data_IF_502243738536
#
_entry.id   IF_502243738536
#
_cell.length_a   1.000
_cell.length_b   1.000
_cell.length_c   1.000
_cell.angle_alpha   90.00
_cell.angle_beta   90.00
_cell.angle_gamma   90.00
#
_symmetry.space_group_name_H-M   'P 1'
#
loop_
_entity.id
_entity.type
_entity.pdbx_description
1 polymer ?
#
# COMPACT_ATOMS: atom_id res chain seq x y z
N UNK A 1 8.38 17.63 6.86
CA UNK A 1 7.36 16.66 7.82
C UNK A 1 6.19 16.71 6.89
N UNK A 2 5.45 16.28 5.85
CA UNK A 2 4.12 16.64 5.04
C UNK A 2 3.49 15.84 6.10
N UNK A 3 2.24 17.13 5.61
CA UNK A 3 0.99 16.55 6.88
C UNK A 3 0.02 17.39 5.61
N UNK A 4 -0.97 16.41 6.01
CA UNK A 4 -2.18 16.54 5.61
C UNK A 4 -3.69 16.93 6.42
N UNK A 5 -4.26 17.69 5.87
CA UNK A 5 -5.41 17.83 7.21
C UNK A 5 -6.59 17.52 6.59
N UNK A 6 -7.87 17.07 7.06
CA UNK A 6 -8.85 16.58 6.46
C UNK A 6 -10.02 17.13 7.49
N UNK A 7 -11.33 18.16 7.06
CA UNK A 7 -11.93 18.07 8.31
C UNK A 7 -12.97 16.71 8.42
N UNK A 8 -12.69 16.34 10.01
CA UNK A 8 -13.48 15.24 10.78
C UNK A 8 -14.71 14.45 9.78
N UNK A 9 -15.57 15.57 9.65
CA UNK A 9 -17.14 15.16 9.17
C UNK A 9 -16.88 14.73 7.60
N UNK A 10 -16.11 15.52 6.89
CA UNK A 10 -15.48 14.76 5.59
C UNK A 10 -15.23 13.84 5.48
N UNK A 11 -14.29 13.18 6.48
CA UNK A 11 -13.53 11.67 6.70
C UNK A 11 -14.79 10.62 6.80
N UNK A 12 -15.46 11.49 8.20
CA UNK A 12 -16.85 10.40 8.16
C UNK A 12 -18.01 9.81 7.03
N UNK A 13 -18.03 11.29 6.24
CA UNK A 13 -18.91 10.94 5.02
C UNK A 13 -18.17 10.34 4.15
N UNK A 14 -16.98 9.97 4.13
CA UNK A 14 -16.44 9.31 3.00
C UNK A 14 -16.68 7.90 3.25
N UNK A 15 -16.20 7.96 4.22
CA UNK A 15 -15.89 6.38 5.09
C UNK A 15 -17.57 5.61 4.72
N UNK A 16 -18.95 7.02 4.97
CA UNK A 16 -19.88 6.27 5.31
C UNK A 16 -20.55 5.46 4.15
N UNK A 17 -19.99 6.61 2.98
CA UNK A 17 -20.43 5.93 1.64
C UNK A 17 -19.57 5.12 0.85
N UNK A 18 -18.15 4.67 1.25
CA UNK A 18 -17.43 3.61 1.07
C UNK A 18 -18.37 2.44 1.16
N UNK A 19 -18.45 2.38 2.98
CA UNK A 19 -18.88 1.76 3.57
C UNK A 19 -20.51 1.10 3.28
N UNK A 20 -21.34 2.05 2.52
CA UNK A 20 -22.67 1.74 1.96
C UNK A 20 -22.62 1.43 0.73
N UNK A 21 -21.34 1.61 0.03
CA UNK A 21 -20.87 0.63 -1.64
C UNK A 21 -20.32 -0.70 -0.90
N UNK A 22 -20.12 -1.49 0.21
CA UNK A 22 -19.22 -2.30 0.51
C UNK A 22 -17.86 -2.49 0.56
N UNK A 23 -17.55 -1.06 0.51
CA UNK A 23 -16.10 -1.32 0.34
C UNK A 23 -15.35 -0.50 1.60
N UNK A 24 -14.42 -1.21 2.12
CA UNK A 24 -13.30 -1.11 3.16
C UNK A 24 -12.17 -0.64 3.19
N UNK A 25 -11.97 0.78 2.54
CA UNK A 25 -10.47 0.99 2.72
C UNK A 25 -9.60 0.91 3.49
N UNK A 26 -8.43 0.16 3.34
CA UNK A 26 -6.75 -0.08 3.76
C UNK A 26 -5.90 1.73 3.81
N UNK A 27 -6.69 2.35 3.08
CA UNK A 27 -6.00 3.18 2.94
C UNK A 27 -6.21 4.43 2.40
N UNK A 28 -6.63 5.97 2.56
CA UNK A 28 -6.75 6.89 1.66
C UNK A 28 -5.74 7.66 1.48
N UNK A 29 -5.93 8.49 0.41
CA UNK A 29 -4.65 9.19 -0.11
C UNK A 29 -5.19 10.73 -0.79
N UNK A 30 -4.83 11.83 -0.50
CA UNK A 30 -4.43 12.59 -1.90
C UNK A 30 -4.56 12.71 -2.55
N UNK A 31 -5.25 12.79 -4.11
CA UNK A 31 -4.39 12.88 -5.56
C UNK A 31 -3.34 13.39 -5.83
N UNK A 32 -3.22 14.66 -5.16
CA UNK A 32 -1.96 15.08 -5.31
C UNK A 32 -1.15 14.75 -4.82
N UNK A 33 -0.80 13.53 -4.10
CA UNK A 33 0.39 12.77 -3.36
C UNK A 33 0.97 11.85 -4.39
N UNK A 34 -0.70 11.56 -5.42
CA UNK A 34 -0.69 11.03 -6.59
C UNK A 34 0.44 11.42 -7.94
N UNK A 35 0.61 12.48 -7.87
CA UNK A 35 1.04 13.18 -9.07
C UNK A 35 2.66 12.47 -8.84
N UNK A 36 3.10 11.81 -9.65
CA UNK A 36 4.47 11.33 -9.97
C UNK A 36 5.34 12.38 -10.03
N UNK A 37 6.47 12.81 -9.43
CA UNK A 37 7.63 13.21 -9.15
C UNK A 37 8.66 12.78 -10.68
N UNK A 38 9.05 13.31 -10.93
CA UNK A 38 9.91 12.96 -12.32
C UNK A 38 10.93 13.70 -12.55
N UNK A 39 12.16 13.34 -12.31
CA UNK A 39 13.20 13.89 -12.77
C UNK A 39 13.21 15.04 -13.72
N UNK A 40 13.72 16.09 -13.35
CA UNK A 40 13.92 16.88 -14.47
C UNK A 40 12.39 17.58 -15.19
N UNK A 41 11.71 16.86 -14.98
CA UNK A 41 10.22 17.35 -15.49
C UNK A 41 9.10 17.94 -14.60
N UNK A 42 8.38 18.38 -14.54
CA UNK A 42 7.61 19.04 -14.20
C UNK A 42 5.77 18.15 -14.61
N UNK A 43 5.21 17.88 -13.91
CA UNK A 43 4.22 16.87 -14.37
C UNK A 43 2.75 17.52 -14.35
N UNK A 44 2.13 17.30 -14.92
CA UNK A 44 0.48 18.54 -15.07
C UNK A 44 -0.73 17.20 -15.09
N UNK A 45 -1.27 17.21 -14.65
CA UNK A 45 -2.49 16.26 -14.59
C UNK A 45 -3.74 17.02 -14.46
N UNK A 46 -4.59 16.59 -15.67
CA UNK A 46 -5.85 17.54 -16.05
C UNK A 46 -7.38 16.92 -15.60
N UNK A 47 -7.57 17.03 -14.66
CA UNK A 47 -8.92 16.74 -14.77
C UNK A 47 -10.68 17.46 -15.15
N UNK A 48 -11.51 17.43 -15.25
CA UNK A 48 -12.78 18.07 -15.58
C UNK A 48 -13.26 19.25 -14.83
N UNK A 49 -12.80 19.01 -13.37
CA UNK A 49 -12.77 20.86 -12.27
C UNK A 49 -11.14 20.85 -12.10
N UNK A 50 -10.14 20.17 -12.42
CA UNK A 50 -8.48 20.69 -11.42
C UNK A 50 -8.14 20.14 -12.31
N UNK A 51 -6.63 21.41 -12.10
CA UNK A 51 -5.59 21.09 -12.47
C UNK A 51 -4.29 20.97 -11.17
N UNK A 52 -3.70 19.54 -11.29
CA UNK A 52 -2.65 19.32 -10.28
C UNK A 52 -1.50 19.31 -10.95
N UNK A 53 -0.62 20.70 -10.27
CA UNK A 53 0.99 20.47 -10.94
C UNK A 53 1.96 20.56 -9.67
N UNK A 54 3.03 19.44 -10.39
CA UNK A 54 3.82 18.84 -9.59
C UNK A 54 5.04 19.23 -10.15
N UNK A 55 6.14 19.93 -9.74
CA UNK A 55 7.46 20.46 -10.16
C UNK A 55 8.69 19.35 -9.55
N UNK A 56 9.39 19.09 -10.34
CA UNK A 56 10.76 18.00 -9.24
C UNK A 56 10.94 17.93 -8.20
N UNK A 57 10.87 17.43 -7.19
CA UNK A 57 11.46 17.58 -5.50
C UNK A 57 10.49 18.64 -5.02
N UNK A 58 9.16 19.14 -5.77
CA UNK A 58 8.53 19.73 -5.05
C UNK A 58 7.17 19.46 -4.25
N UNK A 59 6.28 19.82 -3.92
CA UNK A 59 4.95 20.00 -3.04
C UNK A 59 4.45 19.89 -4.34
N UNK A 60 2.93 18.95 -4.79
CA UNK A 60 1.88 19.59 -5.93
C UNK A 60 1.02 21.00 -5.23
N UNK A 61 0.79 21.27 -6.71
CA UNK A 61 -0.31 22.26 -6.48
C UNK A 61 -1.40 21.99 -7.32
N UNK A 62 -2.50 22.27 -6.20
CA UNK A 62 -3.82 21.96 -6.91
C UNK A 62 -4.85 23.41 -6.93
N UNK A 63 -5.36 23.68 -8.51
CA UNK A 63 -5.97 24.72 -8.59
C UNK A 63 -7.07 24.31 -9.70
N UNK A 64 -7.82 25.15 -9.74
CA UNK A 64 -8.99 24.52 -10.55
C UNK A 64 -9.15 25.05 -11.51
N UNK A 65 -9.60 24.07 -12.66
CA UNK A 65 -9.46 23.84 -14.69
C UNK A 65 -9.45 25.24 -15.11
N UNK A 66 -10.34 26.02 -14.83
CA UNK A 66 -10.67 27.59 -15.23
C UNK A 66 -9.80 28.37 -15.22
N UNK A 67 -8.58 27.95 -13.99
CA UNK A 67 -7.94 28.97 -13.78
C UNK A 67 -6.37 28.08 -14.02
N UNK A 68 -6.19 27.65 -15.33
CA UNK A 68 -5.22 26.66 -15.60
C UNK A 68 -4.08 27.27 -16.43
N UNK A 69 -4.71 28.49 -17.31
CA UNK A 69 -3.29 29.37 -17.99
C UNK A 69 -2.98 30.75 -16.94
N UNK A 70 -3.65 30.80 -15.69
CA UNK A 70 -2.79 31.55 -14.64
C UNK A 70 -1.63 30.50 -13.53
N UNK A 71 -2.27 29.22 -13.20
CA UNK A 71 -1.21 28.38 -12.89
C UNK A 71 -0.10 28.32 -13.85
N UNK A 72 0.08 28.10 -15.03
CA UNK A 72 0.89 28.06 -16.00
C UNK A 72 1.72 29.36 -15.97
N UNK A 73 0.70 30.94 -16.00
CA UNK A 73 1.96 31.39 -16.19
C UNK A 73 2.56 31.64 -14.72
N UNK A 74 2.10 31.30 -13.32
CA UNK A 74 2.03 31.53 -11.78
C UNK A 74 3.68 30.50 -12.35
N UNK A 75 3.31 29.30 -12.36
CA UNK A 75 4.25 28.42 -12.52
C UNK A 75 5.92 28.95 -13.15
N UNK A 76 5.72 29.64 -14.62
CA UNK A 76 6.53 29.92 -15.46
C UNK A 76 7.23 31.26 -14.51
N UNK A 77 6.63 31.86 -13.63
CA UNK A 77 7.25 33.37 -13.03
C UNK A 77 8.07 32.44 -12.22
N UNK A 78 7.97 31.40 -11.68
CA UNK A 78 8.81 30.78 -10.32
C UNK A 78 9.84 30.61 -10.56
N UNK A 79 11.03 31.42 -9.46
CA UNK A 79 12.43 31.40 -9.85
C UNK A 79 13.08 29.89 -9.84
N UNK A 80 13.74 29.48 -10.16
CA UNK A 80 13.98 28.13 -10.12
C UNK A 80 15.77 28.32 -9.76
N UNK A 81 16.40 27.45 -8.95
CA UNK A 81 17.40 27.59 -8.32
C UNK A 81 18.94 27.01 -9.24
N UNK A 82 19.51 27.89 -9.44
CA UNK A 82 20.45 27.67 -10.27
C UNK A 82 21.19 25.86 -9.95
N UNK A 83 21.53 25.46 -11.38
CA UNK A 83 22.59 23.96 -10.86
C UNK A 83 23.68 24.31 -10.44
N UNK A 84 24.25 23.20 -9.86
CA UNK A 84 26.10 23.57 -9.13
C UNK A 84 26.80 24.28 -10.36
N UNK A 85 26.56 24.30 -11.72
CA UNK A 85 27.48 24.92 -12.94
C UNK A 85 26.94 26.27 -12.78
N UNK A 86 25.71 27.21 -12.29
CA UNK A 86 25.06 28.04 -12.19
C UNK A 86 24.19 28.06 -13.69
N UNK A 87 23.86 26.75 -14.02
CA UNK A 87 22.77 26.90 -15.15
C UNK A 87 21.17 26.81 -14.44
N UNK A 88 20.48 27.54 -15.25
CA UNK A 88 19.21 27.13 -14.83
C UNK A 88 18.84 25.83 -15.72
N UNK A 89 18.31 24.89 -14.67
CA UNK A 89 17.59 23.96 -15.88
C UNK A 89 16.73 24.15 -16.42
N UNK A 90 16.14 23.52 -17.64
CA UNK A 90 15.04 23.83 -18.27
C UNK A 90 13.75 23.31 -17.87
N UNK A 91 12.69 23.87 -18.32
CA UNK A 91 11.55 23.82 -18.01
C UNK A 91 10.67 22.49 -18.79
N UNK A 92 10.87 21.24 -18.43
CA UNK A 92 10.24 20.23 -19.51
C UNK A 92 8.78 20.39 -18.97
N UNK A 93 7.68 20.18 -19.43
CA UNK A 93 5.78 19.94 -18.98
C UNK A 93 5.57 18.45 -19.79
N UNK A 94 5.33 17.72 -19.21
CA UNK A 94 4.96 16.51 -19.10
C UNK A 94 2.91 16.85 -18.33
N UNK A 95 2.38 17.05 -19.57
CA UNK A 95 0.96 17.01 -19.11
C UNK A 95 -0.01 16.09 -19.42
N UNK A 96 -0.87 15.01 -18.62
CA UNK A 96 -1.57 14.05 -18.63
C UNK A 96 -2.75 14.96 -18.74
N UNK A 97 -3.65 14.91 -20.00
CA UNK A 97 -4.73 15.52 -19.63
C UNK A 97 -6.20 14.24 -20.26
N UNK A 98 -6.89 14.11 -18.59
CA UNK A 98 -8.09 13.55 -18.33
C UNK A 98 -9.02 14.20 -18.44
N UNK A 99 -9.47 15.20 -19.11
CA UNK A 99 -10.59 16.11 -19.18
C UNK A 99 -11.58 15.55 -20.36
N UNK A 100 -12.62 15.47 -20.67
CA UNK A 100 -13.29 14.93 -21.46
C UNK A 100 -13.60 15.16 -22.38
N UNK A 101 -13.52 16.40 -22.85
CA UNK A 101 -13.32 17.37 -24.00
C UNK A 101 -11.84 16.91 -24.90
N UNK A 102 -10.73 17.41 -23.46
CA UNK A 102 -9.76 17.69 -23.78
C UNK A 102 -9.17 19.46 -23.77
N UNK A 103 -7.90 19.69 -23.40
CA UNK A 103 -7.68 21.07 -23.53
C UNK A 103 -7.50 21.51 -24.68
N UNK A 104 -8.11 22.71 -25.20
CA UNK A 104 -7.54 23.38 -26.55
C UNK A 104 -6.03 23.41 -26.93
N UNK A 105 -5.81 22.93 -28.20
CA UNK A 105 -4.36 22.82 -28.71
C UNK A 105 -3.89 24.12 -28.41
N UNK A 106 -4.49 25.39 -28.96
CA UNK A 106 -4.23 26.99 -28.67
C UNK A 106 -3.40 27.38 -27.22
N UNK A 107 -4.66 26.47 -26.18
CA UNK A 107 -3.66 26.65 -24.97
C UNK A 107 -1.99 26.28 -24.88
N UNK A 108 -1.82 25.18 -25.30
CA UNK A 108 -0.52 24.83 -25.88
C UNK A 108 0.31 25.71 -26.41
N UNK A 109 -0.01 25.70 -27.36
CA UNK A 109 0.64 26.91 -28.67
C UNK A 109 1.31 28.03 -27.88
N UNK A 110 0.32 28.83 -26.37
CA UNK A 110 1.13 29.36 -26.28
C UNK A 110 1.79 29.44 -25.29
N UNK A 111 2.12 28.18 -24.62
CA UNK A 111 2.89 27.52 -23.65
C UNK A 111 4.23 27.30 -24.20
N UNK A 112 4.08 26.74 -25.53
CA UNK A 112 5.42 25.63 -26.28
C UNK A 112 6.51 26.32 -26.46
N UNK A 113 6.58 27.74 -26.91
CA UNK A 113 7.85 28.83 -26.95
C UNK A 113 8.63 28.65 -25.41
N UNK A 114 8.21 28.69 -24.80
CA UNK A 114 8.38 29.03 -23.09
C UNK A 114 8.92 27.68 -22.13
N UNK A 115 9.14 26.82 -22.54
CA UNK A 115 9.52 25.28 -22.26
C UNK A 115 10.17 24.90 -22.75
N UNK A 116 10.61 23.94 -22.12
CA UNK A 116 12.63 23.42 -23.42
C UNK A 116 11.51 22.00 -23.91
N UNK A 117 10.66 21.16 -23.50
CA UNK A 117 9.90 20.44 -24.01
C UNK A 117 8.45 20.57 -23.27
N UNK A 118 7.45 20.21 -23.98
CA UNK A 118 5.93 19.71 -24.10
C UNK A 118 5.42 18.49 -24.61
N UNK A 119 5.04 17.63 -23.60
CA UNK A 119 4.74 16.49 -23.73
C UNK A 119 3.17 16.83 -23.42
N UNK A 120 2.03 16.54 -24.51
CA UNK A 120 0.99 16.21 -24.17
C UNK A 120 0.28 14.55 -24.34
N UNK A 121 -0.37 14.20 -23.04
CA UNK A 121 -1.20 12.79 -23.81
C UNK A 121 -2.39 12.41 -23.05
N UNK A 122 -3.44 12.68 -23.61
CA UNK A 122 -4.59 12.29 -23.67
C UNK A 122 -4.92 10.78 -22.72
N UNK A 123 -5.63 10.95 -21.83
CA UNK A 123 -5.89 9.90 -20.56
C UNK A 123 -7.32 9.34 -20.83
N UNK A 124 -7.63 8.99 -22.11
CA UNK A 124 -9.53 8.57 -22.31
C UNK A 124 -10.30 8.30 -21.23
N UNK A 125 -9.39 7.03 -19.95
CA UNK A 125 -9.86 6.14 -19.01
C UNK A 125 -9.86 7.32 -18.20
N UNK A 126 -10.05 8.38 -18.29
CA UNK A 126 -9.71 9.11 -16.94
C UNK A 126 -8.21 9.14 -16.51
N UNK A 127 -7.89 9.99 -15.21
CA UNK A 127 -6.89 9.80 -14.38
C UNK A 127 -6.44 8.96 -13.06
N UNK A 128 -7.72 8.76 -12.79
CA UNK A 128 -7.62 7.75 -11.82
C UNK A 128 -7.06 6.60 -11.61
N UNK A 129 -6.78 5.73 -12.67
CA UNK A 129 -5.78 4.94 -12.89
C UNK A 129 -4.25 5.12 -13.03
N UNK A 130 -4.05 6.15 -13.63
CA UNK A 130 -2.42 6.80 -13.59
C UNK A 130 -2.16 7.07 -11.72
N UNK A 131 -3.27 7.77 -11.14
CA UNK A 131 -2.65 8.03 -10.19
C UNK A 131 -3.13 7.03 -8.94
N UNK A 132 -3.26 5.97 -9.02
CA UNK A 132 -3.55 4.78 -8.39
C UNK A 132 -2.41 4.14 -8.60
N UNK A 133 -2.06 3.91 -9.55
CA UNK A 133 -0.52 3.16 -10.02
C UNK A 133 0.62 3.91 -9.20
N UNK A 134 0.72 5.29 -9.52
CA UNK A 134 1.56 6.08 -8.67
C UNK A 134 1.37 5.92 -7.15
N UNK A 135 0.28 5.66 -6.41
CA UNK A 135 -0.29 5.63 -4.93
C UNK A 135 0.83 4.38 -4.50
N UNK A 136 0.63 3.18 -5.45
CA UNK A 136 1.19 1.78 -5.08
C UNK A 136 2.03 1.97 -4.71
N UNK A 137 3.18 2.46 -6.01
CA UNK A 137 4.69 2.83 -6.15
C UNK A 137 5.31 3.50 -5.27
N UNK A 138 4.52 4.75 -4.54
CA UNK A 138 5.22 6.15 -3.81
C UNK A 138 3.93 6.39 -3.33
N UNK A 139 3.70 5.56 -1.84
CA UNK A 139 2.26 5.79 -1.22
C UNK A 139 2.57 7.03 -0.53
N UNK A 140 1.85 8.34 -0.32
CA UNK A 140 1.77 9.24 -0.23
C UNK A 140 1.22 9.42 1.70
N UNK A 141 0.69 10.48 2.55
CA UNK A 141 0.53 10.51 3.60
C UNK A 141 -1.39 9.38 3.46
N UNK A 142 -0.94 8.52 4.03
CA UNK A 142 -2.14 8.08 4.70
C UNK A 142 -2.85 8.66 5.32
N UNK A 143 -4.25 8.71 4.89
CA UNK A 143 -5.20 9.46 5.86
C UNK A 143 -5.86 8.83 6.96
N UNK A 144 -6.32 7.78 6.94
CA UNK A 144 -6.87 6.44 8.08
C UNK A 144 -5.73 6.61 9.01
N UNK A 145 -5.72 7.53 9.49
CA UNK A 145 -4.91 7.46 11.22
C UNK A 145 -5.40 8.34 12.34
N UNK A 146 -4.96 7.18 13.38
CA UNK A 146 -5.51 7.34 14.69
C UNK A 146 -6.67 6.92 14.83
N UNK A 147 -7.87 7.49 15.04
CA UNK A 147 -9.46 6.77 15.32
C UNK A 147 -9.78 6.07 13.84
N UNK A 148 -9.78 6.63 13.30
CA UNK A 148 -9.60 5.79 11.71
C UNK A 148 -8.60 5.03 10.82
N UNK A 149 -7.85 4.36 12.22
CA UNK A 149 -6.91 3.35 11.59
C UNK A 149 -7.66 1.98 11.37
N UNK A 150 -8.15 1.30 10.41
CA UNK A 150 -8.50 0.07 10.05
C UNK A 150 -7.99 -1.14 10.84
N UNK A 151 -8.84 -1.31 11.91
CA UNK A 151 -8.26 -2.73 12.90
C UNK A 151 -9.17 -4.14 12.37
N UNK A 152 -8.85 -4.18 10.93
CA UNK A 152 -9.38 -5.16 10.38
C UNK A 152 -7.91 -6.14 9.98
N UNK A 153 -6.64 -5.66 9.59
CA UNK A 153 -6.09 -6.22 9.40
C UNK A 153 -5.76 -7.90 9.56
N UNK A 154 -5.26 -8.08 10.67
CA UNK A 154 -5.26 -9.46 11.35
C UNK A 154 -6.42 -10.37 11.18
N UNK A 155 -7.96 -10.48 10.82
CA UNK A 155 -9.14 -11.23 10.34
C UNK A 155 -8.86 -11.13 8.65
N UNK A 156 -8.67 -10.33 7.92
CA UNK A 156 -7.90 -10.25 6.47
C UNK A 156 -7.08 -11.65 6.38
N UNK A 157 -5.97 -11.69 6.75
CA UNK A 157 -4.89 -12.76 6.75
C UNK A 157 -5.03 -14.75 7.51
N UNK A 158 -6.60 -14.20 8.03
CA UNK A 158 -6.89 -15.62 9.18
C UNK A 158 -7.30 -16.57 7.98
N UNK A 159 -7.89 -16.15 6.37
CA UNK A 159 -8.32 -17.55 5.61
C UNK A 159 -7.06 -18.03 4.96
N UNK A 160 -6.53 -17.29 4.38
CA UNK A 160 -4.66 -17.55 4.16
C UNK A 160 -3.61 -18.86 4.93
N UNK A 161 -3.83 -18.45 6.21
CA UNK A 161 -2.94 -19.01 7.21
C UNK A 161 -3.92 -20.48 7.86
N UNK A 162 -5.19 -20.39 7.26
CA UNK A 162 -5.85 -21.83 7.95
C UNK A 162 -5.38 -23.29 7.94
N UNK A 163 -4.86 -22.87 6.57
CA UNK A 163 -4.46 -24.38 6.21
C UNK A 163 -2.77 -24.76 6.53
N UNK A 164 -2.09 -23.67 6.75
CA UNK A 164 -1.07 -23.80 7.68
C UNK A 164 -0.88 -24.18 8.75
N UNK A 165 -1.69 -23.43 9.34
CA UNK A 165 -2.22 -23.83 10.92
C UNK A 165 -3.04 -24.71 11.06
N UNK A 166 -4.02 -25.52 10.49
CA UNK A 166 -4.12 -27.12 10.41
C UNK A 166 -2.99 -28.20 10.37
N UNK A 167 -1.89 -27.61 9.48
CA UNK A 167 -1.38 -28.72 8.89
C UNK A 167 0.00 -28.69 9.96
N UNK A 168 0.16 -26.90 10.89
CA UNK A 168 1.11 -27.15 12.21
C UNK A 168 0.14 -28.42 13.60
N UNK A 169 -0.74 -28.13 13.51
CA UNK A 169 -1.92 -28.99 14.19
C UNK A 169 -1.48 -30.14 14.34
N UNK A 170 -1.75 -30.81 12.73
CA UNK A 170 -2.14 -32.30 12.08
C UNK A 170 -0.80 -32.62 12.79
N UNK A 171 0.65 -31.90 12.41
CA UNK A 171 1.84 -32.53 12.63
C UNK A 171 2.29 -32.52 14.52
N UNK A 172 2.01 -31.71 15.02
CA UNK A 172 2.02 -31.62 16.65
C UNK A 172 1.33 -32.70 16.66
N UNK A 173 0.03 -32.89 16.55
CA UNK A 173 -0.96 -34.31 17.08
C UNK A 173 -0.49 -35.42 16.37
N UNK A 174 0.39 -35.34 15.53
CA UNK A 174 1.06 -36.61 15.10
C UNK A 174 2.26 -37.10 15.77
N UNK A 175 3.11 -36.12 16.48
CA UNK A 175 4.00 -36.16 17.43
C UNK A 175 3.50 -36.76 18.52
N UNK A 176 2.85 -36.25 19.44
CA UNK A 176 1.88 -36.47 20.25
C UNK A 176 1.75 -37.82 20.69
N UNK A 177 1.01 -38.40 19.07
CA UNK A 177 0.60 -39.80 19.03
C UNK A 177 1.67 -40.89 19.19
N UNK A 178 2.89 -40.42 18.11
CA UNK A 178 4.22 -41.52 18.48
C UNK A 178 4.68 -41.60 19.57
N UNK A 179 4.77 -40.32 20.31
CA UNK A 179 5.21 -40.40 21.52
C UNK A 179 4.78 -41.21 22.30
N UNK A 180 3.22 -40.51 22.63
CA UNK A 180 2.44 -42.01 23.43
C UNK A 180 2.05 -43.19 23.21
N UNK A 181 2.41 -43.31 22.20
CA UNK A 181 2.39 -45.16 21.50
C UNK A 181 3.60 -45.56 22.26
N UNK A 182 5.16 -45.11 22.16
CA UNK A 182 6.16 -45.38 22.62
C UNK A 182 5.92 -45.70 24.13
N UNK A 183 5.57 -44.07 24.97
CA UNK A 183 5.70 -44.83 26.24
C UNK A 183 4.40 -45.64 26.52
N UNK A 184 3.56 -45.96 25.76
CA UNK A 184 2.71 -46.97 26.13
C UNK A 184 3.36 -48.42 26.15
N UNK A 185 4.00 -48.71 24.83
CA UNK A 185 4.74 -49.88 24.58
C UNK A 185 5.98 -50.33 25.62
N UNK A 186 6.67 -48.96 26.05
CA UNK A 186 7.54 -49.08 27.37
C UNK A 186 7.35 -49.71 28.33
N UNK A 187 6.17 -48.73 28.80
CA UNK A 187 5.53 -49.35 29.86
C UNK A 187 5.23 -51.13 30.18
N UNK A 188 4.16 -51.78 28.92
CA UNK A 188 4.08 -52.64 28.60
C UNK A 188 5.28 -53.93 28.70
N UNK A 189 6.48 -53.54 28.13
CA UNK A 189 7.68 -54.57 27.95
C UNK A 189 8.27 -54.40 29.70
N UNK A 190 7.93 -53.03 30.24
CA UNK A 190 8.48 -52.72 31.41
C UNK A 190 7.82 -53.76 32.75
N UNK A 191 6.66 -53.53 31.95
CA UNK A 191 5.59 -54.69 33.11
C UNK A 191 5.58 -55.97 33.00
N UNK A 192 6.22 -56.84 31.52
CA UNK A 192 6.53 -58.43 31.28
C UNK A 192 7.70 -58.82 32.02
N UNK A 193 8.70 -57.19 31.82
CA UNK A 193 9.98 -57.79 32.47
C UNK A 193 9.76 -57.94 34.17
N UNK A 194 9.17 -57.02 34.58
CA UNK A 194 8.92 -57.27 36.03
C UNK A 194 8.29 -58.67 36.41
N UNK A 195 6.95 -59.10 35.65
CA UNK A 195 7.18 -60.20 35.87
C UNK A 195 7.58 -61.66 35.72
N UNK A 196 8.67 -61.07 34.61
CA UNK A 196 10.17 -62.40 34.51
C UNK A 196 10.95 -62.03 35.44
N UNK A 197 11.39 -61.00 36.08
CA UNK A 197 12.26 -60.66 36.80
C UNK A 197 11.46 -61.56 38.46
N UNK A 198 10.57 -61.52 38.96
CA UNK A 198 9.54 -62.16 39.86
C UNK A 198 9.30 -63.78 39.73
N UNK A 199 9.34 -64.23 38.22
CA UNK A 199 9.15 -65.28 38.42
C UNK A 199 10.96 -66.31 38.70
N UNK A 200 11.23 -65.16 38.34
CA UNK A 200 12.95 -65.61 38.10
C UNK A 200 13.52 -65.80 39.75
N UNK A 201 13.05 -64.89 39.82
CA UNK A 201 13.60 -64.56 41.72
C UNK A 201 12.70 -66.11 42.65
N UNK A 202 11.09 -65.90 42.01
CA UNK A 202 11.49 -67.10 42.95
C UNK A 202 11.46 -68.63 42.75
N UNK A 203 12.01 -68.88 41.84
CA UNK A 203 12.44 -70.05 41.30
C UNK A 203 14.32 -70.25 41.90
N UNK A 204 15.15 -68.99 42.01
CA UNK A 204 16.11 -68.47 42.61
C UNK A 204 16.28 -68.85 44.05
N UNK A 205 15.12 -68.42 44.57
CA UNK A 205 15.19 -68.31 46.13
C UNK A 205 13.76 -68.25 46.48
N UNK A 206 13.46 -70.15 46.73
CA UNK A 206 11.97 -70.65 47.34
C UNK A 206 12.09 -70.69 48.81
N UNK A 207 11.14 -69.11 49.29
CA UNK A 207 11.17 -69.23 50.77
C UNK A 207 11.65 -67.57 51.41
N UNK A 208 11.64 -66.64 50.52
CA UNK A 208 11.23 -65.45 50.69
C UNK A 208 10.02 -65.01 50.40
N UNK A 209 9.23 -64.62 51.40
CA UNK A 209 8.38 -64.15 50.90
C UNK A 209 8.93 -62.31 51.03
#
# INVERSE_FOLDING_TARGET
>A
VAVAVVRRERMDSWLAQLSAAGIQPQAIHADSDAVVDIAGNSTLVLEDHHALLRDPGGDPVVSELDSLEGLLELWLAQPRPAAADGAVPPRNLQVYDATVDGVPNETWERFQDRVASLEVRRLPDGALLRLAAAIVTSPGVNLLQGDYVSRSSLGSYWPRWRLAAALVAALAGAIVATAGADAWRLRQESAALELEIRQAASFAFPGVD
#
